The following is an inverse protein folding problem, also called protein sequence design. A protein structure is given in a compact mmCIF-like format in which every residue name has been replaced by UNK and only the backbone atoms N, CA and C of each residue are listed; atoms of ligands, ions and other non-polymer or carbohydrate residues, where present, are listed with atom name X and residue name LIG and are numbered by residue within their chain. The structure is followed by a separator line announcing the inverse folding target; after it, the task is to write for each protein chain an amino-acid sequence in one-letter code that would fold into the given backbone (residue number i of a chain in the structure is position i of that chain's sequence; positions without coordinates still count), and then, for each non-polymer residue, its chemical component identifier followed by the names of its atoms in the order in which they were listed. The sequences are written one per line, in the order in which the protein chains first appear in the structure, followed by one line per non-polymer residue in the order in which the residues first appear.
data_IF_296932617173
#
_entry.id   IF_296932617173
#
_cell.length_a   1.000
_cell.length_b   1.000
_cell.length_c   1.000
_cell.angle_alpha   90.00
_cell.angle_beta   90.00
_cell.angle_gamma   90.00
#
_symmetry.space_group_name_H-M   'P 1'
#
loop_
_entity.id
_entity.type
_entity.pdbx_description
1 polymer ?
#
# COMPACT_ATOMS: atom_id res chain seq x y z
N UNK A 1 12.68 10.69 6.13
CA UNK A 1 11.23 10.38 5.29
C UNK A 1 10.44 11.82 5.22
N UNK A 2 9.79 11.29 4.06
CA UNK A 2 9.03 12.80 3.58
C UNK A 2 7.12 12.96 4.06
N UNK A 3 6.64 13.97 3.89
CA UNK A 3 5.22 14.06 3.64
C UNK A 3 4.86 13.86 2.56
N UNK A 4 3.65 13.28 2.94
CA UNK A 4 2.77 12.32 1.72
C UNK A 4 2.64 13.47 0.59
N UNK A 5 2.56 12.77 -0.48
CA UNK A 5 1.89 13.74 -1.54
C UNK A 5 0.74 14.17 -1.60
N UNK A 6 -0.03 15.24 -1.94
CA UNK A 6 -0.97 15.74 -2.02
C UNK A 6 -2.31 14.98 -2.69
N UNK A 7 -1.86 14.10 -3.29
CA UNK A 7 -2.95 13.29 -3.83
C UNK A 7 -3.13 12.11 -2.68
N UNK A 8 -2.34 12.12 -2.35
CA UNK A 8 -2.77 10.71 -0.66
C UNK A 8 -3.47 11.88 0.45
N UNK A 9 -2.56 12.73 0.66
CA UNK A 9 -3.19 13.44 1.52
C UNK A 9 -4.83 13.62 1.62
N UNK A 10 -5.28 14.57 0.25
CA UNK A 10 -6.36 14.68 -0.13
C UNK A 10 -7.30 14.01 0.16
N UNK A 11 -7.40 12.56 -0.41
CA UNK A 11 -8.17 11.55 -0.23
C UNK A 11 -8.17 11.02 1.30
N UNK A 12 -7.28 11.29 1.55
CA UNK A 12 -7.25 10.80 3.70
C UNK A 12 -7.99 11.83 4.27
N UNK A 13 -8.03 12.99 3.61
CA UNK A 13 -8.55 14.21 4.61
C UNK A 13 -10.11 13.83 4.29
N UNK A 14 -10.82 13.19 3.34
CA UNK A 14 -12.06 13.22 2.53
C UNK A 14 -12.24 11.96 3.43
N UNK A 15 -11.66 10.83 3.56
CA UNK A 15 -11.91 9.63 4.48
C UNK A 15 -12.06 9.99 6.21
N UNK A 16 -11.35 10.61 6.64
CA UNK A 16 -11.24 11.35 7.62
C UNK A 16 -12.43 12.27 8.11
N UNK A 17 -12.84 12.66 6.85
CA UNK A 17 -14.50 13.56 7.44
C UNK A 17 -15.96 12.90 6.89
N UNK A 18 -15.86 11.30 6.72
CA UNK A 18 -16.99 10.50 5.87
C UNK A 18 -17.20 10.63 4.58
N UNK A 19 -16.66 11.51 4.42
CA UNK A 19 -16.86 12.16 2.45
C UNK A 19 -16.25 10.93 1.71
N UNK A 20 -16.85 10.77 0.85
CA UNK A 20 -16.54 9.70 -0.55
C UNK A 20 -16.04 10.42 -1.63
N UNK A 21 -14.58 10.09 -1.93
CA UNK A 21 -13.41 10.57 -2.60
C UNK A 21 -13.95 10.16 -4.00
N UNK A 22 -13.92 10.85 -5.01
CA UNK A 22 -13.89 10.57 -6.47
C UNK A 22 -13.37 9.40 -6.74
N UNK A 23 -13.19 8.15 -7.77
CA UNK A 23 -12.75 6.99 -7.89
C UNK A 23 -11.34 7.56 -8.57
N UNK A 24 -11.48 8.56 -9.41
CA UNK A 24 -9.86 8.88 -10.21
C UNK A 24 -9.40 9.87 -8.94
N UNK A 25 -9.59 10.06 -7.78
CA UNK A 25 -8.34 10.92 -6.91
C UNK A 25 -8.09 9.47 -6.21
N UNK A 26 -8.85 9.03 -5.64
CA UNK A 26 -8.17 7.46 -5.09
C UNK A 26 -7.43 6.40 -6.10
N UNK A 27 -7.60 6.59 -7.11
CA UNK A 27 -6.97 5.85 -8.08
C UNK A 27 -4.86 6.28 -8.12
N UNK A 28 -5.62 7.76 -8.22
CA UNK A 28 -4.15 8.75 -8.31
C UNK A 28 -3.57 8.35 -7.45
N UNK A 29 -3.99 8.39 -5.77
CA UNK A 29 -3.72 7.99 -4.20
C UNK A 29 -2.94 7.03 -4.45
N UNK A 30 -3.30 5.85 -4.77
CA UNK A 30 -2.83 4.71 -4.92
C UNK A 30 -1.57 4.04 -5.49
N UNK A 31 -1.81 4.69 -6.66
CA UNK A 31 -0.98 4.70 -7.91
C UNK A 31 0.56 5.42 -7.05
N UNK A 32 0.50 6.27 -6.73
CA UNK A 32 1.64 7.31 -5.93
C UNK A 32 2.16 6.55 -4.78
N UNK A 33 1.08 5.81 -4.19
CA UNK A 33 2.06 5.32 -2.67
C UNK A 33 1.98 3.93 -3.18
N UNK A 34 1.75 3.52 -4.33
CA UNK A 34 2.47 1.99 -4.63
C UNK A 34 3.92 2.16 -5.08
N UNK A 35 4.03 3.35 -6.53
CA UNK A 35 5.60 3.64 -6.81
C UNK A 35 6.47 4.22 -5.60
N UNK A 36 6.08 4.83 -4.48
CA UNK A 36 7.01 4.70 -3.30
C UNK A 36 7.07 3.74 -2.91
N UNK A 37 6.52 2.76 -2.70
CA UNK A 37 6.34 1.41 -2.14
C UNK A 37 7.64 0.41 -3.37
N UNK A 38 7.54 0.93 -4.36
CA UNK A 38 8.48 0.13 -5.45
C UNK A 38 9.89 0.74 -5.09
N UNK A 39 10.20 2.23 -4.74
CA UNK A 39 11.02 2.81 -4.90
C UNK A 39 11.38 2.13 -3.57
N UNK A 40 11.28 2.45 -2.84
CA UNK A 40 11.19 2.27 -1.34
C UNK A 40 12.09 0.67 -1.37
N UNK A 41 11.30 -0.49 -1.77
CA UNK A 41 11.84 -1.79 -1.64
C UNK A 41 11.28 -2.35 -3.02
N UNK A 42 12.48 -2.23 -3.90
CA UNK A 42 12.22 -2.47 -5.60
C UNK A 42 12.62 -4.05 -5.11
N UNK A 43 12.07 -4.75 -6.50
CA UNK A 43 11.59 -6.27 -6.17
C UNK A 43 10.88 -6.75 -6.88
N UNK A 44 10.28 -8.14 -6.64
CA UNK A 44 9.85 -9.11 -7.35
C UNK A 44 8.74 -10.08 -6.30
N UNK A 45 9.04 -10.22 -5.20
CA UNK A 45 8.56 -10.88 -4.21
C UNK A 45 7.65 -11.01 -3.93
N UNK A 46 6.83 -9.77 -4.20
CA UNK A 46 5.22 -9.80 -3.51
C UNK A 46 4.84 -8.98 -4.16
N UNK A 47 3.51 -9.88 -4.67
CA UNK A 47 2.48 -8.50 -5.71
C UNK A 47 1.35 -8.04 -4.07
N UNK A 48 1.12 -6.77 -4.59
CA UNK A 48 0.47 -5.71 -3.52
C UNK A 48 -0.52 -5.68 -4.68
N UNK A 49 -1.95 -5.61 -4.29
CA UNK A 49 -2.71 -5.32 -5.03
C UNK A 49 -4.03 -4.71 -4.27
N UNK A 50 -4.69 -3.77 -4.44
CA UNK A 50 -5.18 -2.67 -4.35
C UNK A 50 -6.43 -2.46 -5.05
N UNK A 51 -7.45 -3.56 -5.22
CA UNK A 51 -8.45 -3.69 -6.36
C UNK A 51 -9.68 -2.31 -5.78
N UNK A 52 -10.09 -1.78 -6.81
CA UNK A 52 -10.08 -2.22 -8.48
C UNK A 52 -8.99 -0.94 -9.16
N UNK A 53 -8.21 -0.34 -8.23
CA UNK A 53 -7.23 0.44 -8.80
C UNK A 53 -5.79 0.13 -9.46
N UNK A 54 -4.85 -0.49 -8.58
CA UNK A 54 -3.91 -1.15 -9.23
C UNK A 54 -3.47 -2.58 -8.51
N UNK A 55 -2.19 -2.62 -9.29
CA UNK A 55 -1.17 -4.29 -8.76
C UNK A 55 0.06 -3.68 -9.23
N UNK A 56 1.00 -3.96 -8.28
CA UNK A 56 2.19 -3.90 -8.17
C UNK A 56 3.13 -5.05 -7.99
N UNK A 57 4.04 -5.52 -7.97
CA UNK A 57 5.31 -6.39 -8.05
C UNK A 57 6.30 -5.29 -7.11
N UNK A 58 6.13 -5.84 -5.73
CA UNK A 58 7.78 -5.10 -4.85
C UNK A 58 8.46 -5.63 -4.04
N UNK A 59 9.14 -5.35 -2.91
CA UNK A 59 9.83 -6.42 -2.16
C UNK A 59 11.08 -7.17 -2.97
N UNK A 60 12.34 -6.33 -2.07
CA UNK A 60 13.40 -7.49 -2.72
C UNK A 60 13.02 -9.24 -1.67
N UNK A 61 13.59 -10.01 -2.67
CA UNK A 61 13.37 -11.25 -1.97
C UNK A 61 13.98 -12.10 -3.59
N UNK A 62 13.61 -13.55 -3.04
CA UNK A 62 13.78 -14.92 -3.92
C UNK A 62 13.02 -14.28 -5.00
N UNK A 63 13.30 -14.70 -6.48
CA UNK A 63 12.56 -14.50 -7.64
C UNK A 63 12.13 -16.06 -7.52
N UNK A 64 10.55 -16.39 -7.47
CA UNK A 64 9.81 -17.79 -7.95
C UNK A 64 10.11 -18.26 -9.35
N UNK A 65 10.17 -19.22 -10.03
CA UNK A 65 10.11 -19.45 -11.65
C UNK A 65 9.09 -20.87 -11.58
N UNK A 66 8.74 -20.44 -12.55
CA UNK A 66 7.33 -21.56 -13.13
C UNK A 66 6.23 -21.24 -12.77
N UNK A 67 5.69 -20.34 -12.12
CA UNK A 67 4.12 -19.84 -11.60
C UNK A 67 4.21 -20.05 -10.24
N UNK A 68 5.05 -20.84 -9.61
CA UNK A 68 4.96 -20.31 -8.44
C UNK A 68 4.23 -19.25 -7.47
N UNK A 69 3.28 -19.62 -6.86
CA UNK A 69 2.71 -18.30 -6.63
C UNK A 69 4.13 -17.06 -5.49
N UNK A 70 3.60 -16.37 -6.21
CA UNK A 70 4.24 -14.99 -5.50
C UNK A 70 3.70 -14.75 -4.03
N UNK A 71 4.22 -14.16 -3.33
CA UNK A 71 3.39 -13.79 -1.80
C UNK A 71 2.59 -12.86 -2.73
N UNK A 72 1.36 -12.53 -1.65
CA UNK A 72 0.38 -11.78 -2.14
C UNK A 72 -0.04 -10.96 -1.49
N UNK A 73 -0.09 -9.74 -1.10
CA UNK A 73 -0.81 -8.89 -0.22
C UNK A 73 -1.76 -8.02 -0.95
N UNK A 74 -3.42 -7.95 -0.42
CA UNK A 74 -4.25 -7.27 -1.04
C UNK A 74 -5.09 -6.58 -0.07
N UNK A 75 -5.40 -5.44 -0.08
CA UNK A 75 -6.49 -4.85 0.88
C UNK A 75 -6.95 -3.30 -0.02
N UNK A 76 -7.99 -2.48 0.93
CA UNK A 76 -8.83 -1.38 0.02
C UNK A 76 -7.85 -0.27 0.32
N UNK A 77 -8.44 0.50 -0.61
CA UNK A 77 -7.52 1.82 -0.92
C UNK A 77 -7.33 2.31 0.41
N UNK A 78 -8.38 2.75 1.57
CA UNK A 78 -8.67 3.34 2.53
C UNK A 78 -7.55 2.94 3.13
N UNK A 79 -7.29 1.34 4.05
CA UNK A 79 -6.29 0.87 4.63
C UNK A 79 -5.62 0.98 3.66
N UNK A 80 -5.00 0.67 2.77
CA UNK A 80 -3.80 0.87 2.31
C UNK A 80 -3.02 2.23 2.63
N UNK A 81 -4.03 3.38 2.04
CA UNK A 81 -3.50 4.44 2.15
C UNK A 81 -2.89 4.81 3.94
N UNK A 82 -3.81 4.76 5.03
CA UNK A 82 -3.70 4.74 6.01
C UNK A 82 -2.39 4.13 6.74
N UNK A 83 -1.96 2.68 5.62
CA UNK A 83 -0.48 2.09 6.02
C UNK A 83 0.47 3.32 5.93
N UNK A 84 0.04 3.49 4.69
CA UNK A 84 1.23 4.29 3.85
C UNK A 84 2.01 5.72 4.44
N UNK A 85 0.70 5.97 5.16
CA UNK A 85 0.98 7.13 6.42
C UNK A 85 0.85 7.31 7.78
N UNK A 86 0.69 5.87 8.27
CA UNK A 86 0.61 5.82 10.01
C UNK A 86 -0.19 5.42 10.49
N UNK A 87 -1.27 5.89 9.73
CA UNK A 87 -2.52 6.10 10.47
C UNK A 87 -3.31 4.82 11.14
N UNK A 88 -2.42 3.92 10.51
CA UNK A 88 -2.92 2.48 11.87
C UNK A 88 -1.63 2.04 11.02
N UNK A 89 -1.50 0.69 11.54
CA UNK A 89 -0.24 -0.29 11.67
C UNK A 89 -0.80 -1.69 10.78
N UNK A 90 0.42 -2.76 10.55
CA UNK A 90 0.10 -3.99 10.11
C UNK A 90 -0.82 -4.71 10.40
N UNK A 91 -0.73 -4.76 12.11
CA UNK A 91 -1.34 -5.43 13.62
C UNK A 91 -2.72 -4.76 13.68
N UNK A 92 -3.06 -3.88 13.67
CA UNK A 92 -3.95 -3.18 13.75
C UNK A 92 -4.93 -3.53 12.32
N UNK A 93 -4.12 -3.77 11.19
CA UNK A 93 -5.48 -3.34 10.40
C UNK A 93 -5.43 -4.64 9.92
N UNK A 94 -5.02 -6.39 10.43
CA UNK A 94 -5.17 -7.58 10.23
C UNK A 94 -6.42 -8.22 9.60
N UNK A 95 -7.25 -7.84 10.23
CA UNK A 95 -8.95 -8.06 9.70
C UNK A 95 -9.36 -7.31 8.14
N UNK A 96 -8.24 -6.31 7.48
CA UNK A 96 -8.48 -6.23 6.25
C UNK A 96 -7.77 -5.92 5.55
N UNK A 97 -6.78 -7.11 5.65
CA UNK A 97 -5.56 -7.00 4.80
C UNK A 97 -5.61 -8.71 4.31
N UNK A 98 -5.60 -9.31 3.68
CA UNK A 98 -5.36 -10.39 3.30
C UNK A 98 -3.90 -10.57 2.40
N UNK A 99 -2.89 -11.06 3.34
CA UNK A 99 -1.41 -11.63 2.83
C UNK A 99 -1.41 -12.87 2.85
N UNK A 100 -0.49 -13.74 1.93
CA UNK A 100 -0.34 -15.06 2.09
C UNK A 100 0.93 -15.15 1.25
N UNK A 101 1.40 -16.27 1.57
CA UNK A 101 2.79 -16.60 0.99
C UNK A 101 4.27 -15.71 1.93
N UNK A 102 5.12 -16.50 1.93
CA UNK A 102 6.41 -15.96 1.96
C UNK A 102 6.61 -14.24 2.29
N UNK A 103 7.40 -13.68 3.15
CA UNK A 103 7.43 -12.33 2.73
C UNK A 103 5.81 -11.33 2.20
N UNK A 104 5.07 -11.88 2.65
CA UNK A 104 3.72 -11.12 2.54
C UNK A 104 3.69 -10.09 4.14
N UNK A 105 4.40 -9.88 5.02
CA UNK A 105 4.43 -8.72 5.95
C UNK A 105 5.02 -8.07 5.41
N UNK A 106 4.51 -6.69 5.00
CA UNK A 106 5.09 -5.64 4.71
C UNK A 106 4.87 -4.30 6.01
N UNK A 107 4.98 -4.64 7.22
CA UNK A 107 5.52 -4.08 8.34
C UNK A 107 7.03 -3.62 8.48
N UNK A 108 8.07 -4.05 7.94
CA UNK A 108 9.17 -3.49 7.92
C UNK A 108 9.19 -2.49 6.82
N UNK A 109 7.92 -2.17 5.71
CA UNK A 109 8.50 -0.93 4.57
C UNK A 109 7.67 0.19 5.66
N UNK A 110 6.57 0.11 6.21
CA UNK A 110 5.34 1.02 6.48
C UNK A 110 5.77 1.72 7.86
N UNK A 111 5.28 3.05 7.69
CA UNK A 111 4.77 3.67 6.85
C UNK A 111 6.12 4.16 5.83
N UNK A 112 5.46 4.60 4.73
CA UNK A 112 6.31 5.13 3.35
C UNK A 112 6.25 6.58 3.75
N UNK A 113 5.28 7.43 4.41
CA UNK A 113 5.20 8.83 4.62
C UNK A 113 5.21 9.18 5.84
N UNK A 114 5.35 10.46 6.34
CA UNK A 114 5.55 11.07 7.72
C UNK A 114 4.39 12.46 7.37
N UNK A 115 3.41 11.62 8.33
CA UNK A 115 2.32 13.34 7.86
C UNK A 115 2.71 14.40 8.47
N UNK A 116 3.49 14.59 9.88
CA UNK A 116 4.01 15.74 10.75
C UNK A 116 5.17 15.90 10.13
N UNK A 117 5.39 16.06 8.77
CA UNK A 117 6.64 16.69 8.13
C UNK A 117 6.03 17.74 7.53
#
# INVERSE_FOLDING_TARGET
MVAPPNSIAEVLAKFARGEEPVAAAVKAAVKDSLAALIQAAPGRSVEVRIPPYAAVQAIPGRTHRRGTPSAVVETDARTWLELCVGRTNWVAATNSVRASGERSDLSPWLPLFDEKI
#
